data_IF_037580033594
#
_entry.id   IF_037580033594
#
_cell.length_a   1.000
_cell.length_b   1.000
_cell.length_c   1.000
_cell.angle_alpha   90.00
_cell.angle_beta   90.00
_cell.angle_gamma   90.00
#
_symmetry.space_group_name_H-M   'P 1'
#
loop_
_entity.id
_entity.type
_entity.pdbx_description
1 polymer ?
#
# COMPACT_ATOMS: atom_id res chain seq x y z
N UNK A 1 24.89 7.38 22.98
CA UNK A 1 23.83 6.94 22.75
C UNK A 1 22.77 7.53 21.45
N UNK A 2 23.11 8.20 20.36
CA UNK A 2 22.66 8.28 19.54
C UNK A 2 22.57 6.67 18.26
N UNK A 3 24.14 6.77 18.42
CA UNK A 3 23.69 5.50 17.02
C UNK A 3 22.92 4.09 17.50
N UNK A 4 22.90 3.76 18.24
CA UNK A 4 22.15 2.54 18.28
C UNK A 4 20.62 3.07 18.36
N UNK A 5 20.15 4.21 18.98
CA UNK A 5 19.09 4.50 18.37
C UNK A 5 18.42 5.08 16.92
N UNK A 6 19.24 5.68 16.52
CA UNK A 6 19.12 5.92 14.93
C UNK A 6 19.26 4.14 14.13
N UNK A 7 19.81 3.81 14.41
CA UNK A 7 20.15 2.34 14.06
C UNK A 7 18.58 1.69 14.11
N UNK A 8 18.03 1.39 15.16
CA UNK A 8 17.12 0.66 15.66
C UNK A 8 15.86 1.37 15.10
N UNK A 9 15.77 2.60 14.99
CA UNK A 9 14.69 3.61 14.31
C UNK A 9 14.82 2.86 12.49
N UNK A 10 16.14 3.17 12.63
CA UNK A 10 16.00 2.91 10.52
C UNK A 10 15.46 1.40 10.47
N UNK A 11 16.11 0.25 11.24
CA UNK A 11 15.55 -1.47 11.59
C UNK A 11 13.95 -1.07 11.59
N UNK A 12 13.37 -0.71 12.03
CA UNK A 12 11.79 -0.55 12.31
C UNK A 12 11.17 0.32 10.89
N UNK A 13 12.12 1.09 10.61
CA UNK A 13 10.91 1.82 9.47
C UNK A 13 11.34 0.79 8.16
N UNK A 14 12.29 0.08 7.60
CA UNK A 14 12.76 -0.93 6.83
C UNK A 14 11.55 -2.11 7.21
N UNK A 15 11.29 -2.46 8.58
CA UNK A 15 10.47 -3.55 8.71
C UNK A 15 9.17 -3.09 8.27
N UNK A 16 8.72 -1.94 8.85
CA UNK A 16 7.57 -1.50 8.86
C UNK A 16 7.39 -1.53 6.73
N UNK A 17 8.23 -1.26 6.11
CA UNK A 17 7.92 -1.12 4.82
C UNK A 17 7.79 -2.56 4.12
N UNK A 18 8.89 -2.91 4.63
CA UNK A 18 8.63 -4.31 4.28
C UNK A 18 7.51 -4.94 4.40
N UNK A 19 6.84 -5.29 5.40
CA UNK A 19 5.71 -5.68 6.05
C UNK A 19 4.46 -5.44 5.32
N UNK A 20 4.60 -4.03 4.42
CA UNK A 20 3.52 -3.02 3.87
C UNK A 20 3.69 -3.95 2.69
N UNK A 21 5.04 -4.05 1.83
CA UNK A 21 5.28 -4.42 0.76
C UNK A 21 4.79 -5.81 0.54
N UNK A 22 5.13 -7.26 1.40
CA UNK A 22 4.82 -8.13 1.65
C UNK A 22 3.42 -8.41 1.90
N UNK A 23 2.63 -7.88 2.51
CA UNK A 23 0.98 -8.18 2.74
C UNK A 23 0.22 -7.23 0.94
N UNK A 24 0.79 -6.16 0.86
CA UNK A 24 0.05 -5.70 -0.99
C UNK A 24 0.70 -7.08 -1.88
N UNK A 25 1.92 -8.05 -2.35
CA UNK A 25 1.79 -9.11 -2.96
C UNK A 25 0.73 -9.76 -2.62
N UNK A 26 0.89 -10.27 -1.08
CA UNK A 26 0.02 -11.23 -0.46
C UNK A 26 -1.77 -11.24 -1.05
N UNK A 27 -2.12 -9.66 -0.76
CA UNK A 27 -3.52 -9.41 -1.20
C UNK A 27 -3.20 -9.59 -2.94
N UNK A 28 -2.58 -9.08 -3.73
CA UNK A 28 -2.77 -9.12 -4.96
C UNK A 28 -3.01 -10.82 -5.22
N UNK A 29 -1.70 -11.48 -5.28
CA UNK A 29 -2.43 -13.00 -5.10
C UNK A 29 -3.67 -13.77 -4.79
N UNK A 30 -3.94 -13.24 -3.88
CA UNK A 30 -4.96 -13.85 -3.08
C UNK A 30 -6.35 -12.64 -3.87
N UNK A 31 -6.75 -12.10 -4.05
CA UNK A 31 -7.40 -11.43 -5.30
C UNK A 31 -7.55 -12.00 -6.37
N UNK A 32 -6.29 -12.56 -7.21
CA UNK A 32 -6.65 -13.22 -7.82
C UNK A 32 -7.19 -14.89 -8.23
N UNK A 33 -6.91 -15.16 -7.22
CA UNK A 33 -7.52 -16.57 -6.73
C UNK A 33 -8.81 -16.92 -6.24
N UNK A 34 -9.23 -15.57 -5.49
CA UNK A 34 -10.52 -15.84 -5.14
C UNK A 34 -11.36 -15.49 -6.75
N UNK A 35 -11.12 -14.43 -6.97
CA UNK A 35 -11.32 -14.23 -8.74
C UNK A 35 -11.64 -15.32 -9.86
N UNK A 36 -10.63 -16.06 -9.32
CA UNK A 36 -10.92 -17.56 -10.32
C UNK A 36 -11.80 -17.94 -9.87
N UNK A 37 -12.01 -18.27 -8.19
CA UNK A 37 -12.67 -19.66 -8.02
C UNK A 37 -14.08 -18.96 -8.17
N UNK A 38 -14.08 -18.03 -7.97
CA UNK A 38 -15.41 -17.07 -8.27
C UNK A 38 -16.19 -17.15 -9.82
N UNK A 39 -14.99 -17.27 -10.75
CA UNK A 39 -15.32 -17.61 -12.02
C UNK A 39 -15.48 -18.94 -12.63
N UNK A 40 -15.45 -20.12 -11.56
CA UNK A 40 -14.93 -21.50 -12.03
C UNK A 40 -13.87 -21.73 -12.51
N UNK A 41 -12.71 -20.85 -12.82
CA UNK A 41 -11.58 -21.21 -13.35
C UNK A 41 -10.75 -21.14 -12.22
N UNK A 42 -9.53 -21.90 -12.08
CA UNK A 42 -8.14 -22.22 -11.83
C UNK A 42 -7.42 -21.01 -11.78
N UNK A 43 -7.18 -20.04 -10.34
CA UNK A 43 -6.72 -19.55 -10.45
C UNK A 43 -5.07 -19.33 -10.50
N UNK A 44 -3.97 -18.89 -10.06
CA UNK A 44 -2.26 -18.88 -10.81
C UNK A 44 -1.92 -19.70 -9.70
N UNK A 45 -1.16 -20.45 -11.20
CA UNK A 45 -1.59 -21.99 -10.73
C UNK A 45 0.35 -22.62 -11.30
N UNK A 46 0.87 -21.64 -12.09
CA UNK A 46 2.02 -22.46 -12.88
C UNK A 46 3.43 -21.83 -12.54
N UNK A 47 3.57 -20.63 -11.54
CA UNK A 47 4.60 -19.92 -11.31
C UNK A 47 4.99 -20.31 -9.83
N UNK A 48 5.73 -21.25 -9.48
CA UNK A 48 6.12 -21.69 -8.41
C UNK A 48 4.82 -22.47 -7.64
N UNK A 49 5.33 -23.30 -6.14
CA UNK A 49 4.66 -23.71 -5.47
C UNK A 49 2.68 -23.22 -5.46
N UNK A 50 1.60 -23.13 -6.02
CA UNK A 50 0.46 -22.51 -5.70
C UNK A 50 0.57 -21.33 -6.30
N UNK A 51 1.37 -21.16 -7.29
CA UNK A 51 1.31 -19.46 -8.29
C UNK A 51 1.93 -18.00 -7.68
N UNK A 52 2.40 -18.81 -5.98
CA UNK A 52 3.04 -17.73 -5.07
C UNK A 52 4.10 -16.47 -5.92
N UNK A 53 4.70 -17.12 -7.12
CA UNK A 53 5.45 -15.93 -7.76
C UNK A 53 5.07 -15.28 -8.63
N UNK A 54 3.76 -15.41 -9.38
CA UNK A 54 3.03 -14.46 -9.95
C UNK A 54 3.01 -13.34 -10.29
N UNK A 55 2.81 -12.79 -8.67
CA UNK A 55 2.70 -11.40 -8.67
C UNK A 55 4.60 -10.77 -8.97
N UNK A 56 5.21 -11.10 -8.43
CA UNK A 56 6.26 -11.14 -8.19
C UNK A 56 7.50 -10.60 -9.97
N UNK A 57 6.58 -11.94 -11.15
CA UNK A 57 7.00 -11.62 -12.51
C UNK A 57 6.10 -10.92 -12.36
N UNK A 58 4.94 -10.40 -12.41
CA UNK A 58 3.91 -9.39 -13.05
C UNK A 58 5.11 -8.20 -12.88
N UNK A 59 5.41 -8.08 -11.78
CA UNK A 59 6.20 -7.18 -11.56
C UNK A 59 7.18 -6.81 -12.52
N UNK A 60 8.08 -7.99 -12.72
CA UNK A 60 9.31 -7.94 -13.31
C UNK A 60 9.35 -7.27 -15.17
N UNK A 61 7.89 -8.01 -14.78
CA UNK A 61 7.02 -7.96 -16.76
C UNK A 61 7.45 -6.06 -17.07
N UNK A 62 6.26 -5.62 -15.83
CA UNK A 62 5.87 -4.53 -16.08
C UNK A 62 7.13 -3.56 -16.29
N UNK A 63 8.31 -4.12 -15.21
CA UNK A 63 9.69 -2.93 -15.47
C UNK A 63 10.68 -3.21 -16.79
N UNK A 64 10.49 -4.26 -17.41
CA UNK A 64 11.00 -5.15 -18.49
C UNK A 64 9.88 -4.03 -20.01
N UNK A 65 8.80 -4.37 -19.44
CA UNK A 65 7.94 -3.41 -20.67
C UNK A 65 8.04 -2.60 -21.57
N UNK A 66 8.88 -2.31 -22.33
CA UNK A 66 9.39 -0.98 -23.27
C UNK A 66 8.36 0.14 -23.45
N UNK A 67 8.51 1.03 -23.10
CA UNK A 67 7.95 2.76 -23.09
C UNK A 67 7.55 2.69 -24.47
N UNK A 68 5.94 2.71 -25.04
CA UNK A 68 5.55 2.74 -26.64
C UNK A 68 4.85 4.33 -26.16
N UNK A 69 4.57 4.92 -26.72
CA UNK A 69 4.35 6.13 -26.68
C UNK A 69 3.61 6.38 -27.74
N UNK A 70 1.91 6.51 -27.85
CA UNK A 70 1.16 6.54 -28.80
C UNK A 70 1.24 7.75 -29.47
N UNK A 71 1.39 7.66 -31.39
CA UNK A 71 2.00 8.59 -32.47
C UNK A 71 1.10 10.09 -32.03
N UNK A 72 -0.21 9.93 -31.28
CA UNK A 72 -1.34 11.04 -31.02
C UNK A 72 -1.31 11.44 -29.72
N UNK A 73 -0.11 11.26 -28.76
CA UNK A 73 -0.40 12.07 -27.91
C UNK A 73 0.67 12.49 -27.53
N UNK A 74 0.42 13.81 -26.24
CA UNK A 74 1.47 14.74 -25.71
C UNK A 74 2.06 13.78 -24.81
N UNK A 75 3.47 13.68 -25.40
CA UNK A 75 4.12 12.96 -24.45
C UNK A 75 4.40 13.64 -23.11
N UNK A 76 4.24 14.91 -22.40
CA UNK A 76 4.14 15.72 -21.12
C UNK A 76 2.83 15.00 -20.04
N UNK A 77 1.82 15.05 -20.95
CA UNK A 77 0.72 14.74 -20.07
C UNK A 77 0.62 13.10 -20.04
N UNK A 78 1.11 12.35 -20.79
CA UNK A 78 1.55 11.01 -20.68
C UNK A 78 2.38 10.30 -20.04
N UNK A 79 2.96 10.97 -19.37
CA UNK A 79 4.03 10.82 -18.26
C UNK A 79 3.47 11.67 -16.85
N UNK A 80 2.98 12.84 -17.39
CA UNK A 80 2.50 13.57 -15.41
C UNK A 80 1.37 12.55 -15.07
N UNK A 81 0.16 11.96 -15.68
CA UNK A 81 -0.91 11.40 -15.47
C UNK A 81 -0.54 10.37 -14.54
N UNK A 82 0.41 9.40 -14.68
CA UNK A 82 0.59 8.17 -13.33
C UNK A 82 0.85 8.85 -12.47
N UNK A 83 1.65 9.96 -12.50
CA UNK A 83 2.12 10.82 -10.95
C UNK A 83 1.16 11.32 -10.49
N UNK A 84 0.17 11.67 -10.86
CA UNK A 84 -0.99 12.44 -11.02
C UNK A 84 -2.03 11.64 -10.03
N UNK A 85 -2.05 10.44 -10.53
CA UNK A 85 -2.89 9.44 -9.85
C UNK A 85 -2.31 8.76 -8.61
N UNK A 86 -0.82 8.40 -8.22
CA UNK A 86 -0.05 8.12 -7.65
C UNK A 86 0.22 9.08 -6.49
N UNK A 87 -0.12 10.48 -6.24
CA UNK A 87 -0.06 11.41 -5.32
C UNK A 87 -1.41 11.57 -4.07
N UNK A 88 -2.54 11.00 -4.55
CA UNK A 88 -3.44 10.94 -3.64
C UNK A 88 -3.55 9.69 -2.78
N UNK A 89 -2.86 8.79 -3.27
CA UNK A 89 -2.70 7.42 -2.49
C UNK A 89 -1.82 7.19 -1.53
N UNK A 90 -0.93 7.92 -1.63
CA UNK A 90 0.20 8.44 -0.79
C UNK A 90 -0.39 9.40 0.27
N UNK A 91 -0.78 9.84 0.08
CA UNK A 91 -1.70 10.60 0.94
C UNK A 91 -2.82 10.20 1.62
N UNK A 92 -3.88 8.99 1.03
CA UNK A 92 -4.36 8.10 1.52
C UNK A 92 -3.93 6.88 3.25
N UNK A 93 -2.34 6.51 2.82
CA UNK A 93 -1.77 5.86 3.34
C UNK A 93 -1.21 6.34 4.97
N UNK A 94 -1.08 7.69 4.83
CA UNK A 94 -0.32 8.63 5.80
C UNK A 94 -1.31 8.65 7.21
N UNK A 95 -2.73 8.47 7.58
CA UNK A 95 -3.44 8.63 8.28
C UNK A 95 -3.24 6.86 9.60
N UNK A 96 -2.69 6.07 8.56
CA UNK A 96 -3.27 4.92 9.13
C UNK A 96 -2.06 4.24 10.07
N UNK A 97 -2.20 4.40 11.52
CA UNK A 97 -1.97 4.31 12.60
C UNK A 97 -1.74 2.55 12.47
N UNK A 98 -0.33 2.59 12.44
CA UNK A 98 0.19 0.74 12.69
C UNK A 98 0.55 0.47 13.86
N UNK A 99 1.37 1.84 14.67
CA UNK A 99 1.46 1.63 16.28
C UNK A 99 1.65 2.77 17.10
N UNK A 100 2.02 2.35 18.16
CA UNK A 100 1.84 3.78 19.36
C UNK A 100 2.99 4.28 19.43
N UNK A 101 4.33 3.52 18.83
CA UNK A 101 5.62 3.61 18.93
C UNK A 101 5.95 4.37 17.09
N UNK A 102 5.18 4.19 16.24
CA UNK A 102 5.33 4.01 14.58
C UNK A 102 4.23 5.41 14.04
N UNK A 103 4.34 6.72 14.86
CA UNK A 103 3.37 7.59 14.43
C UNK A 103 4.22 8.67 13.90
N UNK A 104 4.52 8.56 12.44
CA UNK A 104 4.99 9.97 11.79
C UNK A 104 4.08 10.91 11.88
N UNK A 105 4.07 12.06 12.79
CA UNK A 105 3.24 13.20 13.27
C UNK A 105 2.03 12.82 12.83
N UNK A 106 1.32 13.49 14.12
CA UNK A 106 0.13 13.65 14.24
C UNK A 106 -0.37 14.81 13.39
N UNK A 107 -0.61 14.23 12.12
CA UNK A 107 -1.54 15.38 11.28
C UNK A 107 -3.06 15.43 11.75
N UNK A 108 -3.66 16.43 12.36
CA UNK A 108 -4.90 16.91 12.65
C UNK A 108 -5.73 16.48 11.78
N UNK A 109 -5.41 15.56 10.84
CA UNK A 109 -6.98 14.73 9.56
C UNK A 109 -7.35 13.33 10.16
N UNK A 110 -6.76 13.13 11.67
CA UNK A 110 -7.38 12.02 12.10
C UNK A 110 -8.42 12.03 12.09
N UNK A 111 -8.88 13.20 12.71
CA UNK A 111 -10.65 13.44 12.80
C UNK A 111 -11.48 12.86 11.72
N UNK A 112 -11.28 13.42 10.91
CA UNK A 112 -12.14 13.12 9.27
C UNK A 112 -12.14 11.70 9.20
N UNK A 113 -10.81 10.91 9.33
CA UNK A 113 -10.88 9.09 9.42
C UNK A 113 -11.70 8.43 10.36
N UNK A 114 -11.38 9.13 11.66
CA UNK A 114 -12.56 8.49 12.33
C UNK A 114 -13.58 8.73 11.92
N UNK A 115 -14.18 9.60 11.31
CA UNK A 115 -15.55 9.68 10.86
C UNK A 115 -15.89 8.78 9.45
N UNK A 116 -14.85 8.45 8.40
CA UNK A 116 -15.15 7.53 7.43
C UNK A 116 -15.07 6.13 7.22
N UNK A 117 -14.58 5.21 8.81
CA UNK A 117 -14.40 4.32 8.85
C UNK A 117 -15.94 3.85 10.06
N UNK A 118 -17.29 3.87 9.19
CA UNK A 118 -17.99 2.86 10.45
C UNK A 118 -17.42 1.80 11.40
N UNK A 119 -17.08 1.40 11.82
CA UNK A 119 -17.17 0.75 13.29
C UNK A 119 -15.89 0.08 13.22
N UNK A 120 -15.56 0.33 14.26
CA UNK A 120 -15.64 -0.05 15.94
C UNK A 120 -14.57 0.64 16.64
N UNK A 121 -15.55 0.76 18.26
CA UNK A 121 -14.84 1.01 19.40
C UNK A 121 -13.24 1.46 19.93
N UNK A 122 -13.84 3.15 19.82
CA UNK A 122 -13.99 3.77 21.49
C UNK A 122 -14.48 5.07 21.26
N UNK A 123 -15.09 5.74 22.15
CA UNK A 123 -15.99 6.67 21.77
C UNK A 123 -14.97 7.96 22.29
N UNK A 124 -15.22 9.06 22.27
CA UNK A 124 -14.46 10.59 22.92
C UNK A 124 -15.23 10.77 24.26
N UNK A 125 -14.87 9.74 24.84
CA UNK A 125 -15.42 10.39 26.48
C UNK A 125 -14.67 11.31 27.47
N UNK A 126 -13.79 12.44 26.34
CA UNK A 126 -12.76 13.36 27.13
C UNK A 126 -13.00 14.62 26.47
N UNK A 127 -13.93 15.57 26.34
CA UNK A 127 -14.48 16.55 25.47
C UNK A 127 -15.61 17.26 26.54
N UNK A 128 -15.92 16.50 27.59
CA UNK A 128 -16.96 17.60 28.40
C UNK A 128 -16.21 17.22 29.91
N UNK A 129 -15.02 17.52 30.16
CA UNK A 129 -14.75 18.44 31.36
C UNK A 129 -13.46 18.58 30.95
N UNK A 130 -12.80 19.66 30.42
CA UNK A 130 -11.79 20.87 30.72
C UNK A 130 -12.62 22.07 30.16
#
# INVERSE_FOLDING_TARGET
>A
MNEISILRSLLTIVGVSVAIGLNAVFVVWLERKVAGHMQYRLGPTEVGPVGLLQTVADGLKLVSKQIIFPAAADKPIFILAPIICLVPVFVAILPVPFSETLQGHELDIGLFERCAIPGNMSAPDQILNS
#
